data_IF_432928605750
#
_entry.id   IF_432928605750
#
_cell.length_a   1.000
_cell.length_b   1.000
_cell.length_c   1.000
_cell.angle_alpha   90.00
_cell.angle_beta   90.00
_cell.angle_gamma   90.00
#
_symmetry.space_group_name_H-M   'P 1'
#
loop_
_entity.id
_entity.type
_entity.pdbx_description
1 polymer ?
2 non-polymer ?
3 non-polymer ?
4 non-polymer ?
5 non-polymer ?
6 water ?
#
# COMPACT_ATOMS: atom_id res chain seq x y z
N UNK A 2 25.81 8.91 13.53
CA UNK A 2 25.24 7.96 14.54
C UNK A 2 24.03 7.27 13.98
N UNK A 3 23.35 6.45 14.78
CA UNK A 3 22.27 5.64 14.33
C UNK A 3 20.96 6.40 14.59
N UNK A 4 20.12 6.38 13.57
CA UNK A 4 18.78 7.00 13.61
C UNK A 4 17.77 6.00 13.18
N UNK A 5 16.61 6.07 13.77
CA UNK A 5 15.44 5.28 13.34
C UNK A 5 14.45 6.22 12.72
N UNK A 6 13.74 5.73 11.74
CA UNK A 6 12.61 6.45 11.16
C UNK A 6 11.40 5.54 11.08
N UNK A 7 10.26 6.08 11.55
CA UNK A 7 9.05 5.32 11.67
C UNK A 7 7.83 6.17 11.62
N UNK A 8 6.70 5.52 11.32
CA UNK A 8 5.34 6.14 11.38
C UNK A 8 4.57 5.45 12.43
N UNK A 9 4.01 6.21 13.40
CA UNK A 9 3.37 5.66 14.63
C UNK A 9 1.99 6.23 14.78
N UNK A 10 0.99 5.38 14.97
CA UNK A 10 -0.35 5.82 15.33
C UNK A 10 -0.46 6.20 16.78
N UNK A 11 -1.36 7.12 17.02
CA UNK A 11 -1.60 7.62 18.36
C UNK A 11 -2.05 6.63 19.45
N UNK A 12 -2.89 5.63 19.17
CA UNK A 12 -3.35 4.72 20.28
C UNK A 12 -2.95 3.33 19.88
N UNK A 13 -1.67 3.11 19.81
CA UNK A 13 -1.20 1.87 19.21
C UNK A 13 -1.03 0.85 20.30
N UNK A 14 -1.23 -0.39 19.89
CA UNK A 14 -1.06 -1.62 20.68
C UNK A 14 0.21 -2.29 20.24
N UNK A 15 1.19 -2.25 21.15
CA UNK A 15 2.58 -2.50 20.74
C UNK A 15 2.91 -3.96 21.03
N UNK A 16 3.04 -4.75 19.97
CA UNK A 16 3.58 -6.06 20.03
C UNK A 16 4.92 -6.18 19.33
N UNK A 17 5.30 -7.38 18.96
CA UNK A 17 6.74 -7.60 18.55
C UNK A 17 7.11 -6.99 17.21
N UNK A 18 6.13 -6.94 16.39
CA UNK A 18 6.34 -6.39 15.02
C UNK A 18 6.26 -4.88 14.89
N UNK A 19 5.96 -4.16 15.98
CA UNK A 19 5.74 -2.71 16.02
C UNK A 19 7.02 -1.99 16.45
N UNK A 20 7.06 -0.69 16.13
CA UNK A 20 8.06 0.18 16.69
C UNK A 20 7.95 0.05 18.23
N UNK A 21 9.07 -0.03 18.98
CA UNK A 21 9.03 -0.21 20.43
C UNK A 21 8.38 0.88 21.18
N UNK A 22 8.00 0.60 22.43
CA UNK A 22 7.58 1.60 23.30
C UNK A 22 8.89 2.43 23.62
N UNK A 23 8.88 3.71 23.38
CA UNK A 23 10.09 4.47 23.71
C UNK A 23 9.75 5.33 24.90
N UNK A 24 10.78 5.62 25.71
CA UNK A 24 10.59 6.39 26.92
C UNK A 24 10.65 7.87 26.61
N UNK A 25 9.52 8.59 26.67
CA UNK A 25 9.58 10.01 26.30
C UNK A 25 10.57 10.83 27.15
N UNK A 26 10.82 10.43 28.39
CA UNK A 26 11.77 11.14 29.25
C UNK A 26 13.18 11.10 28.71
N UNK A 27 13.50 10.21 27.76
CA UNK A 27 14.86 10.06 27.32
C UNK A 27 15.14 10.76 25.97
N UNK A 28 14.18 11.44 25.45
CA UNK A 28 14.21 11.99 24.06
C UNK A 28 13.80 13.49 24.07
N UNK A 29 14.60 14.36 23.53
CA UNK A 29 14.35 15.75 23.33
C UNK A 29 13.75 16.04 21.99
N UNK A 30 12.55 16.62 21.94
CA UNK A 30 12.01 17.05 20.69
C UNK A 30 12.71 18.24 20.16
N UNK A 31 13.28 18.10 19.02
CA UNK A 31 14.04 19.20 18.37
C UNK A 31 13.39 19.83 17.14
N UNK A 32 12.39 19.17 16.58
CA UNK A 32 11.65 19.66 15.45
C UNK A 32 10.28 19.03 15.48
N UNK A 33 9.22 19.86 15.22
CA UNK A 33 7.82 19.38 15.21
C UNK A 33 7.15 20.27 14.15
N UNK A 34 6.54 19.63 13.19
CA UNK A 34 5.75 20.26 12.14
C UNK A 34 4.39 19.60 12.10
N UNK A 35 3.34 20.37 12.54
CA UNK A 35 1.96 19.88 12.36
C UNK A 35 1.28 20.25 11.05
N UNK A 36 0.41 19.40 10.52
CA UNK A 36 -0.14 19.68 9.21
C UNK A 36 -1.54 19.11 9.15
N UNK A 37 -2.31 19.53 8.15
CA UNK A 37 -3.65 19.01 7.96
C UNK A 37 -3.61 17.54 7.58
N UNK A 38 -4.52 16.77 8.19
CA UNK A 38 -4.78 15.35 7.82
C UNK A 38 -5.39 15.27 6.43
N UNK A 39 -4.73 14.55 5.55
CA UNK A 39 -5.10 14.49 4.13
C UNK A 39 -4.93 13.01 3.81
N UNK A 40 -5.85 12.39 3.06
CA UNK A 40 -5.73 10.96 2.77
C UNK A 40 -4.68 10.71 1.71
N UNK A 41 -3.85 9.68 1.91
CA UNK A 41 -2.67 9.41 1.08
C UNK A 41 -1.77 10.69 0.94
N UNK A 42 -1.71 11.49 2.01
CA UNK A 42 -0.94 12.77 2.00
C UNK A 42 0.41 12.51 1.45
N UNK A 43 0.77 13.15 0.33
CA UNK A 43 2.04 12.94 -0.33
C UNK A 43 3.28 13.31 0.50
N UNK A 44 3.09 14.12 1.52
CA UNK A 44 4.26 14.62 2.25
C UNK A 44 4.85 13.49 3.05
N UNK A 45 4.04 12.47 3.34
CA UNK A 45 4.54 11.32 4.19
C UNK A 45 5.73 10.66 3.55
N UNK A 46 5.62 10.39 2.24
CA UNK A 46 6.70 9.80 1.55
C UNK A 46 7.88 10.76 1.35
N UNK A 47 7.60 12.05 1.11
CA UNK A 47 8.60 13.04 0.91
C UNK A 47 9.46 13.23 2.16
N UNK A 48 8.79 13.18 3.28
CA UNK A 48 9.45 13.21 4.61
C UNK A 48 10.46 12.00 4.63
N UNK A 49 9.99 10.79 4.29
CA UNK A 49 10.90 9.64 4.37
C UNK A 49 12.06 9.81 3.42
N UNK A 50 11.72 10.28 2.18
CA UNK A 50 12.77 10.49 1.22
C UNK A 50 13.84 11.55 1.63
N UNK A 51 13.37 12.65 2.18
CA UNK A 51 14.24 13.68 2.55
C UNK A 51 15.18 13.20 3.68
N UNK A 52 14.54 12.52 4.64
CA UNK A 52 15.29 12.16 5.79
C UNK A 52 16.25 11.01 5.64
N UNK A 53 16.02 10.19 4.64
CA UNK A 53 16.93 9.12 4.32
C UNK A 53 17.91 9.43 3.18
N UNK A 54 17.83 10.64 2.65
CA UNK A 54 18.62 11.06 1.45
C UNK A 54 20.10 10.74 1.57
N UNK A 55 20.63 9.89 0.66
CA UNK A 55 22.09 9.69 0.61
C UNK A 55 22.67 9.10 1.88
N UNK A 56 21.85 8.36 2.62
CA UNK A 56 22.31 7.70 3.82
C UNK A 56 22.11 6.18 3.64
N UNK A 57 22.98 5.37 4.27
CA UNK A 57 22.70 3.96 4.26
C UNK A 57 21.45 3.64 5.04
N UNK A 58 20.64 2.73 4.53
CA UNK A 58 19.43 2.23 5.16
C UNK A 58 19.55 0.77 5.54
N UNK A 59 19.23 0.45 6.80
CA UNK A 59 19.20 -0.89 7.34
C UNK A 59 17.79 -1.33 7.65
N UNK A 60 17.46 -2.55 7.19
CA UNK A 60 16.08 -3.06 7.36
C UNK A 60 16.09 -4.57 7.53
N UNK A 61 15.05 -5.08 8.17
CA UNK A 61 15.00 -6.57 8.26
C UNK A 61 14.41 -7.16 7.04
N UNK A 62 14.56 -8.45 6.91
CA UNK A 62 14.03 -9.14 5.71
C UNK A 62 12.56 -8.94 5.51
N UNK A 63 11.74 -8.93 6.58
CA UNK A 63 10.26 -8.75 6.34
C UNK A 63 9.96 -7.42 5.68
N UNK A 64 10.62 -6.38 6.23
CA UNK A 64 10.46 -5.08 5.71
C UNK A 64 10.97 -4.92 4.25
N UNK A 65 12.12 -5.53 3.95
CA UNK A 65 12.65 -5.65 2.66
C UNK A 65 11.61 -6.30 1.70
N UNK A 66 11.02 -7.36 2.13
CA UNK A 66 10.03 -8.04 1.26
C UNK A 66 8.81 -7.17 1.05
N UNK A 67 8.37 -6.37 2.06
CA UNK A 67 7.26 -5.39 1.89
C UNK A 67 7.63 -4.25 0.91
N UNK A 68 8.90 -3.93 0.73
CA UNK A 68 9.30 -2.85 -0.13
C UNK A 68 9.69 -3.42 -1.49
N UNK A 69 10.65 -4.35 -1.49
CA UNK A 69 10.92 -5.19 -2.67
C UNK A 69 11.91 -4.71 -3.73
N UNK A 70 12.32 -3.45 -3.69
CA UNK A 70 13.24 -2.95 -4.68
C UNK A 70 14.07 -1.97 -3.84
N UNK A 71 15.33 -1.81 -4.22
CA UNK A 71 16.22 -0.95 -3.45
C UNK A 71 15.83 0.51 -3.48
N UNK A 72 15.98 1.14 -2.32
CA UNK A 72 15.83 2.59 -2.25
C UNK A 72 17.04 3.22 -2.99
N UNK A 73 16.78 4.00 -4.07
CA UNK A 73 17.89 4.48 -4.97
C UNK A 73 18.90 5.40 -4.33
N UNK A 74 20.17 5.24 -4.67
CA UNK A 74 21.24 6.17 -4.26
C UNK A 74 21.62 6.05 -2.79
N UNK A 75 21.21 4.92 -2.15
CA UNK A 75 21.41 4.59 -0.72
C UNK A 75 22.03 3.18 -0.74
N UNK A 76 23.01 2.89 0.10
CA UNK A 76 23.39 1.52 0.37
C UNK A 76 22.21 0.91 1.15
N UNK A 77 21.68 -0.24 0.69
CA UNK A 77 20.55 -0.85 1.29
C UNK A 77 21.09 -2.13 1.94
N UNK A 78 20.96 -2.24 3.26
CA UNK A 78 21.48 -3.27 4.06
C UNK A 78 20.37 -4.10 4.73
N UNK A 79 20.25 -5.36 4.31
CA UNK A 79 19.19 -6.25 4.77
C UNK A 79 19.71 -7.26 5.76
N UNK A 80 19.17 -7.31 6.97
CA UNK A 80 19.44 -8.28 7.99
C UNK A 80 18.65 -9.54 7.76
N UNK A 81 19.35 -10.67 7.67
CA UNK A 81 18.69 -12.02 7.52
C UNK A 81 19.70 -13.06 8.00
N UNK A 82 19.26 -14.11 8.72
CA UNK A 82 20.15 -15.26 9.03
C UNK A 82 20.52 -16.08 7.78
N UNK A 83 19.82 -15.93 6.66
CA UNK A 83 20.03 -16.73 5.45
C UNK A 83 20.76 -15.98 4.38
N UNK A 84 21.41 -16.71 3.46
CA UNK A 84 22.07 -16.03 2.35
C UNK A 84 21.07 -15.20 1.59
N UNK A 85 21.56 -14.12 1.03
CA UNK A 85 20.74 -13.22 0.28
C UNK A 85 20.04 -13.76 -0.91
N UNK A 86 18.91 -13.18 -1.20
CA UNK A 86 18.08 -13.49 -2.38
C UNK A 86 17.80 -12.34 -3.28
N UNK A 87 18.68 -11.34 -3.34
CA UNK A 87 18.58 -10.21 -4.25
C UNK A 87 19.90 -9.54 -4.32
N UNK A 88 20.52 -9.65 -5.49
CA UNK A 88 21.88 -9.15 -5.69
C UNK A 88 21.94 -7.61 -5.74
N UNK A 89 20.80 -6.93 -5.80
CA UNK A 89 20.79 -5.46 -5.86
C UNK A 89 21.10 -4.78 -4.51
N UNK A 90 21.00 -5.55 -3.44
CA UNK A 90 21.25 -5.03 -2.08
C UNK A 90 22.29 -5.79 -1.31
N UNK A 91 22.68 -5.31 -0.12
CA UNK A 91 23.71 -5.91 0.69
C UNK A 91 23.07 -6.70 1.80
N UNK A 92 23.47 -7.94 1.99
CA UNK A 92 22.89 -8.78 3.00
C UNK A 92 23.86 -9.06 4.09
N UNK A 93 23.40 -9.00 5.34
CA UNK A 93 24.16 -9.23 6.54
C UNK A 93 23.44 -10.10 7.58
N UNK A 94 24.17 -10.84 8.42
CA UNK A 94 23.63 -11.86 9.30
C UNK A 94 23.63 -11.50 10.78
N UNK A 95 23.97 -10.20 11.13
CA UNK A 95 23.97 -9.72 12.48
C UNK A 95 23.99 -8.11 12.44
N UNK A 96 23.54 -7.60 13.55
CA UNK A 96 23.53 -6.14 13.87
C UNK A 96 24.95 -5.59 13.64
N UNK A 97 25.97 -6.25 14.22
CA UNK A 97 27.35 -5.78 14.07
C UNK A 97 27.75 -5.75 12.63
N UNK A 98 27.47 -6.83 11.86
CA UNK A 98 27.76 -6.81 10.47
C UNK A 98 27.04 -5.69 9.68
N UNK A 99 25.80 -5.38 10.10
CA UNK A 99 25.09 -4.24 9.52
C UNK A 99 25.74 -2.91 9.77
N UNK A 100 26.14 -2.66 10.96
CA UNK A 100 26.87 -1.40 11.30
C UNK A 100 28.19 -1.36 10.53
N UNK A 101 28.93 -2.48 10.51
CA UNK A 101 30.15 -2.54 9.78
C UNK A 101 29.98 -2.21 8.29
N UNK A 102 28.93 -2.68 7.63
CA UNK A 102 28.72 -2.52 6.24
C UNK A 102 28.41 -1.06 5.85
N UNK A 103 28.01 -0.28 6.86
CA UNK A 103 27.71 1.13 6.61
C UNK A 103 28.95 2.01 6.44
N UNK A 104 30.12 1.55 6.89
CA UNK A 104 31.33 2.31 6.84
C UNK A 104 31.34 3.54 7.76
N UNK A 105 32.16 4.55 7.37
CA UNK A 105 32.25 5.78 8.16
C UNK A 105 31.41 6.81 7.48
N UNK A 106 30.14 6.93 7.96
CA UNK A 106 29.16 7.85 7.47
C UNK A 106 28.63 8.73 8.60
N UNK A 107 28.06 9.90 8.27
CA UNK A 107 27.56 10.78 9.32
C UNK A 107 26.32 10.23 10.03
N UNK A 108 25.56 9.40 9.38
CA UNK A 108 24.32 8.97 9.85
C UNK A 108 23.88 7.68 9.13
N UNK A 109 23.42 6.74 9.95
CA UNK A 109 22.89 5.41 9.53
C UNK A 109 21.38 5.45 9.81
N UNK A 110 20.53 5.10 8.85
CA UNK A 110 19.11 5.13 9.01
C UNK A 110 18.57 3.72 9.17
N UNK A 111 17.80 3.41 10.18
CA UNK A 111 17.12 2.10 10.35
C UNK A 111 15.69 2.35 10.08
N UNK A 112 15.21 1.65 9.08
CA UNK A 112 13.86 1.86 8.58
C UNK A 112 12.82 0.80 8.94
N UNK A 113 13.18 -0.22 9.72
CA UNK A 113 12.22 -1.21 10.26
C UNK A 113 12.65 -2.62 9.98
N UNK A 114 11.88 -3.63 10.40
CA UNK A 114 10.67 -3.51 11.09
C UNK A 114 10.76 -3.65 12.56
N UNK A 115 9.72 -4.15 13.19
CA UNK A 115 9.72 -4.19 14.63
C UNK A 115 10.91 -4.89 15.27
N UNK A 116 11.30 -6.08 14.80
CA UNK A 116 12.39 -6.81 15.45
C UNK A 116 13.71 -5.95 15.29
N UNK A 117 13.86 -5.33 14.12
CA UNK A 117 15.05 -4.51 13.79
C UNK A 117 15.05 -3.20 14.58
N UNK A 118 13.91 -2.53 14.67
CA UNK A 118 13.85 -1.36 15.49
C UNK A 118 14.18 -1.66 16.96
N UNK A 119 13.75 -2.81 17.51
CA UNK A 119 13.96 -3.11 18.89
C UNK A 119 15.45 -3.29 19.15
N UNK A 120 16.19 -3.86 18.22
CA UNK A 120 17.64 -4.10 18.41
C UNK A 120 18.44 -2.82 18.24
N UNK A 121 17.98 -1.89 17.40
CA UNK A 121 18.73 -0.65 17.18
C UNK A 121 18.31 0.52 18.14
N UNK A 122 17.10 0.53 18.68
CA UNK A 122 16.68 1.65 19.52
C UNK A 122 17.65 1.95 20.66
N UNK A 123 18.17 0.92 21.37
CA UNK A 123 19.06 1.24 22.49
C UNK A 123 20.36 1.92 22.10
N UNK A 124 20.78 1.88 20.83
CA UNK A 124 22.03 2.45 20.30
C UNK A 124 21.71 3.72 19.51
N UNK A 125 20.45 4.08 19.39
CA UNK A 125 20.05 5.22 18.55
C UNK A 125 20.22 6.58 19.22
N UNK A 126 20.55 7.51 18.40
CA UNK A 126 20.76 8.96 18.79
C UNK A 126 19.62 9.86 18.33
N UNK A 127 18.87 9.53 17.29
CA UNK A 127 17.79 10.31 16.81
C UNK A 127 16.65 9.41 16.34
N UNK A 128 15.44 9.93 16.46
CA UNK A 128 14.24 9.37 15.89
C UNK A 128 13.56 10.39 14.95
N UNK A 129 13.17 9.93 13.79
CA UNK A 129 12.33 10.67 12.87
C UNK A 129 10.98 10.04 12.84
N UNK A 130 10.00 10.76 13.33
CA UNK A 130 8.64 10.14 13.52
C UNK A 130 7.54 10.88 12.76
N UNK A 131 6.66 10.08 12.20
CA UNK A 131 5.45 10.60 11.55
C UNK A 131 4.32 10.15 12.47
N UNK A 132 3.55 11.06 13.02
CA UNK A 132 2.47 10.75 13.94
C UNK A 132 1.20 10.70 13.18
N UNK A 133 0.46 9.61 13.46
CA UNK A 133 -0.73 9.32 12.63
C UNK A 133 -1.95 9.29 13.50
N UNK A 134 -3.03 9.93 13.00
CA UNK A 134 -4.28 10.09 13.77
C UNK A 134 -5.20 8.83 13.74
N UNK A 135 -6.33 8.98 14.44
CA UNK A 135 -7.31 7.88 14.68
C UNK A 135 -7.94 7.29 13.41
N UNK A 136 -7.95 8.03 12.30
CA UNK A 136 -8.35 7.44 11.01
C UNK A 136 -7.25 7.36 9.98
N UNK A 137 -5.98 7.17 10.43
CA UNK A 137 -4.91 6.68 9.57
C UNK A 137 -4.16 7.79 8.79
N UNK A 138 -4.37 9.03 9.18
CA UNK A 138 -3.72 10.19 8.55
C UNK A 138 -2.63 10.84 9.39
N UNK A 139 -1.53 11.20 8.72
CA UNK A 139 -0.44 11.91 9.43
C UNK A 139 -0.88 13.27 9.88
N UNK A 140 -0.48 13.68 11.04
CA UNK A 140 -0.73 15.07 11.43
C UNK A 140 0.51 15.84 11.88
N UNK A 141 1.67 15.15 11.99
CA UNK A 141 2.84 15.86 12.57
C UNK A 141 4.04 15.05 12.25
N UNK A 142 5.09 15.73 11.82
CA UNK A 142 6.43 15.13 11.65
C UNK A 142 7.31 15.68 12.73
N UNK A 143 8.17 14.80 13.33
CA UNK A 143 8.91 15.17 14.49
C UNK A 143 10.31 14.56 14.40
N UNK A 144 11.26 15.30 14.93
CA UNK A 144 12.64 14.80 15.13
C UNK A 144 12.95 14.88 16.60
N UNK A 145 13.37 13.76 17.22
CA UNK A 145 13.81 13.71 18.59
C UNK A 145 15.31 13.27 18.69
N UNK A 146 16.03 13.80 19.65
CA UNK A 146 17.42 13.44 19.90
C UNK A 146 17.55 12.90 21.31
N UNK A 147 18.43 11.93 21.48
CA UNK A 147 18.50 11.33 22.81
C UNK A 147 19.16 12.25 23.80
N UNK A 148 18.54 12.31 24.96
CA UNK A 148 19.03 13.16 26.09
C UNK A 148 20.21 12.48 26.74
N UNK A 149 21.32 13.23 26.86
CA UNK A 149 22.51 12.68 27.52
C UNK A 149 22.65 13.21 28.98
N UNK A 150 23.21 12.39 29.88
CA UNK A 150 23.46 12.76 31.32
C UNK A 150 24.42 13.98 31.42
N UNK B 2 -22.63 1.56 -19.24
CA UNK B 2 -22.73 0.09 -19.10
C UNK B 2 -21.87 -0.34 -17.91
N UNK B 3 -21.88 -1.62 -17.66
CA UNK B 3 -21.18 -2.21 -16.56
C UNK B 3 -19.76 -2.58 -17.00
N UNK B 4 -18.82 -2.19 -16.16
CA UNK B 4 -17.38 -2.54 -16.29
C UNK B 4 -16.92 -3.15 -15.06
N UNK B 5 -15.94 -4.06 -15.21
CA UNK B 5 -15.29 -4.66 -14.09
C UNK B 5 -13.81 -4.15 -14.10
N UNK B 6 -13.27 -3.96 -12.94
CA UNK B 6 -11.83 -3.60 -12.73
C UNK B 6 -11.24 -4.55 -11.78
N UNK B 7 -10.12 -5.18 -12.22
CA UNK B 7 -9.54 -6.26 -11.43
C UNK B 7 -8.02 -6.38 -11.73
N UNK B 8 -7.34 -7.08 -10.78
CA UNK B 8 -5.99 -7.59 -11.03
C UNK B 8 -6.06 -9.07 -11.24
N UNK B 9 -5.27 -9.57 -12.15
CA UNK B 9 -5.38 -10.91 -12.62
C UNK B 9 -3.96 -11.51 -12.67
N UNK B 10 -3.77 -12.62 -12.00
CA UNK B 10 -2.47 -13.29 -11.96
C UNK B 10 -2.34 -14.24 -13.11
N UNK B 11 -1.15 -14.30 -13.71
CA UNK B 11 -0.92 -15.14 -14.87
C UNK B 11 -0.95 -16.63 -14.49
N UNK B 12 -0.73 -16.96 -13.23
CA UNK B 12 -0.81 -18.37 -12.73
C UNK B 12 -2.11 -18.81 -12.12
N UNK B 13 -3.13 -17.96 -12.20
CA UNK B 13 -4.43 -18.20 -11.62
C UNK B 13 -4.88 -19.59 -12.08
N UNK B 18 -11.39 -18.81 -7.53
CA UNK B 18 -12.50 -17.96 -7.02
C UNK B 18 -12.29 -16.45 -7.21
N UNK B 19 -11.04 -16.02 -7.36
CA UNK B 19 -10.65 -14.60 -7.41
C UNK B 19 -11.23 -13.78 -8.58
N UNK B 20 -11.16 -14.35 -9.80
CA UNK B 20 -11.76 -13.77 -11.02
C UNK B 20 -12.37 -14.83 -11.88
N UNK B 21 -13.47 -14.52 -12.56
CA UNK B 21 -14.12 -15.64 -13.19
C UNK B 21 -13.36 -16.18 -14.38
N UNK B 22 -13.65 -17.41 -14.75
CA UNK B 22 -12.96 -18.03 -15.85
C UNK B 22 -13.58 -17.60 -17.19
N UNK B 23 -13.19 -16.43 -17.68
CA UNK B 23 -13.86 -15.80 -18.84
C UNK B 23 -13.29 -16.27 -20.19
N UNK B 24 -14.12 -16.23 -21.22
CA UNK B 24 -13.71 -16.71 -22.52
C UNK B 24 -12.98 -15.61 -23.26
N UNK B 25 -11.66 -15.72 -23.40
CA UNK B 25 -10.89 -14.63 -24.03
C UNK B 25 -11.27 -14.26 -25.42
N UNK B 26 -11.89 -15.16 -26.18
CA UNK B 26 -12.29 -14.78 -27.53
C UNK B 26 -13.56 -13.93 -27.55
N UNK B 27 -14.26 -13.80 -26.42
CA UNK B 27 -15.47 -12.96 -26.34
C UNK B 27 -15.09 -11.43 -26.19
N UNK B 28 -13.82 -11.12 -26.02
CA UNK B 28 -13.36 -9.81 -25.60
C UNK B 28 -12.26 -9.34 -26.56
N UNK B 29 -12.30 -8.06 -26.92
CA UNK B 29 -11.35 -7.39 -27.79
C UNK B 29 -10.48 -6.43 -26.97
N UNK B 30 -9.17 -6.60 -27.05
CA UNK B 30 -8.25 -5.62 -26.45
C UNK B 30 -8.22 -4.31 -27.15
N UNK B 31 -8.53 -3.25 -26.45
CA UNK B 31 -8.54 -1.90 -27.01
C UNK B 31 -7.50 -0.95 -26.49
N UNK B 32 -6.83 -1.37 -25.45
CA UNK B 32 -5.79 -0.59 -24.83
C UNK B 32 -4.89 -1.58 -24.13
N UNK B 33 -3.56 -1.48 -24.33
CA UNK B 33 -2.63 -2.29 -23.52
C UNK B 33 -1.29 -1.49 -23.37
N UNK B 34 -0.77 -1.45 -22.17
CA UNK B 34 0.46 -0.75 -21.85
C UNK B 34 1.26 -1.68 -21.02
N UNK B 35 2.45 -2.05 -21.50
CA UNK B 35 3.33 -2.83 -20.68
C UNK B 35 4.29 -1.93 -19.92
N UNK B 36 4.71 -2.41 -18.77
CA UNK B 36 5.72 -1.73 -17.98
C UNK B 36 6.62 -2.71 -17.24
N UNK B 37 7.77 -2.22 -16.79
CA UNK B 37 8.65 -3.09 -16.02
C UNK B 37 7.90 -3.53 -14.82
N UNK B 38 8.01 -4.79 -14.47
CA UNK B 38 7.32 -5.31 -13.28
C UNK B 38 8.17 -5.05 -12.04
N UNK B 39 7.99 -3.87 -11.43
CA UNK B 39 8.74 -3.48 -10.21
C UNK B 39 7.88 -3.57 -8.96
N UNK B 40 8.55 -3.60 -7.84
CA UNK B 40 7.91 -4.04 -6.59
C UNK B 40 6.98 -3.03 -5.93
N UNK B 41 7.35 -1.75 -6.06
CA UNK B 41 6.71 -0.66 -5.33
C UNK B 41 6.21 0.31 -6.40
N UNK B 42 5.11 -0.05 -7.06
CA UNK B 42 4.69 0.67 -8.26
C UNK B 42 3.43 1.47 -7.98
N UNK B 43 3.56 2.82 -7.84
CA UNK B 43 2.44 3.68 -7.57
C UNK B 43 1.46 3.70 -8.76
N UNK B 44 1.91 3.27 -9.93
CA UNK B 44 1.00 3.24 -11.09
C UNK B 44 -0.21 2.31 -10.87
N UNK B 45 -0.10 1.25 -10.05
CA UNK B 45 -1.24 0.30 -9.87
C UNK B 45 -2.44 1.00 -9.24
N UNK B 46 -2.19 1.80 -8.21
CA UNK B 46 -3.23 2.64 -7.64
C UNK B 46 -3.71 3.80 -8.53
N UNK B 47 -2.82 4.42 -9.26
CA UNK B 47 -3.17 5.55 -10.14
C UNK B 47 -4.10 5.01 -11.25
N UNK B 48 -3.83 3.80 -11.72
CA UNK B 48 -4.68 3.16 -12.77
C UNK B 48 -6.07 2.93 -12.24
N UNK B 49 -6.18 2.40 -11.05
CA UNK B 49 -7.46 2.25 -10.35
C UNK B 49 -8.18 3.56 -10.15
N UNK B 50 -7.53 4.57 -9.63
CA UNK B 50 -8.15 5.89 -9.44
C UNK B 50 -8.60 6.53 -10.74
N UNK B 51 -7.80 6.43 -11.79
CA UNK B 51 -8.12 7.01 -13.07
C UNK B 51 -9.37 6.38 -13.59
N UNK B 52 -9.37 5.05 -13.54
CA UNK B 52 -10.47 4.39 -14.25
C UNK B 52 -11.75 4.30 -13.47
N UNK B 53 -11.71 4.52 -12.19
CA UNK B 53 -12.96 4.72 -11.42
C UNK B 53 -13.44 6.17 -11.19
N UNK B 54 -12.72 7.13 -11.80
CA UNK B 54 -12.92 8.56 -11.55
C UNK B 54 -14.40 8.89 -11.70
N UNK B 55 -15.04 9.36 -10.61
CA UNK B 55 -16.39 9.95 -10.66
C UNK B 55 -17.47 8.97 -11.17
N UNK B 56 -17.16 7.70 -10.93
CA UNK B 56 -18.14 6.60 -11.24
C UNK B 56 -18.61 5.92 -9.98
N UNK B 57 -19.85 5.37 -9.99
CA UNK B 57 -20.23 4.53 -8.93
C UNK B 57 -19.42 3.25 -8.94
N UNK B 58 -19.11 2.84 -7.75
CA UNK B 58 -18.31 1.60 -7.52
C UNK B 58 -19.11 0.63 -6.68
N UNK B 59 -19.20 -0.59 -7.20
CA UNK B 59 -19.90 -1.72 -6.53
C UNK B 59 -18.90 -2.66 -6.00
N UNK B 60 -19.02 -3.02 -4.70
CA UNK B 60 -18.04 -3.87 -4.07
C UNK B 60 -18.77 -4.79 -3.05
N UNK B 61 -18.19 -5.95 -2.83
CA UNK B 61 -18.61 -6.78 -1.72
C UNK B 61 -18.13 -6.38 -0.32
N UNK B 62 -18.63 -7.16 0.70
CA UNK B 62 -18.36 -6.77 2.08
C UNK B 62 -16.91 -6.86 2.45
N UNK B 63 -16.23 -7.88 2.04
CA UNK B 63 -14.82 -8.05 2.32
C UNK B 63 -14.02 -6.90 1.73
N UNK B 64 -14.35 -6.52 0.51
CA UNK B 64 -13.65 -5.41 -0.13
C UNK B 64 -13.86 -4.11 0.61
N UNK B 65 -15.10 -3.83 1.02
CA UNK B 65 -15.41 -2.69 1.82
C UNK B 65 -14.56 -2.62 3.11
N UNK B 66 -14.50 -3.73 3.79
CA UNK B 66 -13.76 -3.83 5.12
C UNK B 66 -12.32 -3.57 4.85
N UNK B 67 -11.82 -4.08 3.73
CA UNK B 67 -10.40 -3.95 3.40
C UNK B 67 -9.99 -2.54 3.09
N UNK B 68 -10.82 -1.84 2.36
CA UNK B 68 -10.52 -0.46 1.97
C UNK B 68 -10.61 0.41 3.22
N UNK B 69 -11.52 0.09 4.10
CA UNK B 69 -11.63 0.78 5.37
C UNK B 69 -12.32 2.12 5.48
N UNK B 70 -12.62 2.78 4.36
CA UNK B 70 -13.37 4.05 4.34
C UNK B 70 -13.86 4.24 2.89
N UNK B 71 -14.83 5.12 2.66
CA UNK B 71 -15.34 5.25 1.32
C UNK B 71 -14.26 5.73 0.35
N UNK B 72 -14.27 5.25 -0.87
CA UNK B 72 -13.47 5.79 -1.94
C UNK B 72 -13.99 7.17 -2.29
N UNK B 73 -13.11 8.23 -2.14
CA UNK B 73 -13.60 9.56 -2.32
C UNK B 73 -13.96 9.87 -3.74
N UNK B 74 -15.03 10.65 -3.90
CA UNK B 74 -15.33 11.18 -5.22
C UNK B 74 -16.24 10.27 -6.03
N UNK B 75 -16.55 9.11 -5.45
CA UNK B 75 -17.29 7.97 -6.16
C UNK B 75 -18.48 7.60 -5.28
N UNK B 76 -19.66 7.21 -5.82
CA UNK B 76 -20.74 6.73 -5.05
C UNK B 76 -20.31 5.27 -4.65
N UNK B 77 -20.27 4.91 -3.37
CA UNK B 77 -19.81 3.59 -2.96
C UNK B 77 -21.03 2.72 -2.62
N UNK B 78 -21.20 1.66 -3.34
CA UNK B 78 -22.30 0.74 -3.18
C UNK B 78 -21.81 -0.65 -2.71
N UNK B 79 -22.28 -1.02 -1.50
CA UNK B 79 -21.77 -2.21 -0.81
C UNK B 79 -22.86 -3.29 -0.97
N UNK B 80 -22.56 -4.41 -1.64
CA UNK B 80 -23.44 -5.51 -1.98
C UNK B 80 -23.24 -6.66 -0.98
N UNK B 81 -24.25 -6.88 -0.13
CA UNK B 81 -24.17 -7.94 0.87
C UNK B 81 -25.63 -8.21 1.34
N UNK B 82 -25.91 -9.48 1.59
CA UNK B 82 -27.24 -9.87 2.06
C UNK B 82 -27.46 -9.41 3.54
N UNK B 83 -26.42 -9.07 4.28
CA UNK B 83 -26.68 -8.49 5.60
C UNK B 83 -26.90 -6.96 5.63
N UNK B 84 -27.67 -6.46 6.63
CA UNK B 84 -27.98 -5.02 6.74
C UNK B 84 -26.77 -4.09 6.71
N UNK B 85 -25.65 -4.44 7.31
CA UNK B 85 -24.57 -3.48 7.21
C UNK B 85 -24.67 -2.11 7.88
N UNK B 86 -23.51 -1.53 8.00
CA UNK B 86 -23.05 -0.92 9.21
C UNK B 86 -22.34 0.39 9.06
N UNK B 87 -22.78 1.26 8.14
CA UNK B 87 -22.08 2.54 7.97
C UNK B 87 -22.89 3.51 7.15
N UNK B 88 -23.12 4.66 7.73
CA UNK B 88 -23.94 5.73 7.14
C UNK B 88 -23.40 6.41 5.91
N UNK B 89 -22.11 6.30 5.64
CA UNK B 89 -21.52 7.12 4.54
C UNK B 89 -21.60 6.45 3.18
N UNK B 90 -22.14 5.22 3.10
CA UNK B 90 -22.25 4.53 1.78
C UNK B 90 -23.64 3.89 1.58
N UNK B 91 -23.85 3.34 0.40
CA UNK B 91 -25.12 2.81 0.06
C UNK B 91 -25.06 1.32 0.19
N UNK B 92 -25.95 0.76 0.99
CA UNK B 92 -25.93 -0.68 1.17
C UNK B 92 -27.05 -1.31 0.38
N UNK B 93 -26.77 -2.34 -0.40
CA UNK B 93 -27.76 -3.07 -1.17
C UNK B 93 -27.63 -4.57 -0.94
N UNK B 94 -28.74 -5.27 -1.14
CA UNK B 94 -28.75 -6.65 -0.77
C UNK B 94 -28.72 -7.60 -1.93
N UNK B 95 -28.79 -7.13 -3.16
CA UNK B 95 -28.75 -7.98 -4.34
C UNK B 95 -28.12 -7.26 -5.52
N UNK B 96 -27.74 -8.03 -6.49
CA UNK B 96 -27.13 -7.49 -7.73
C UNK B 96 -28.10 -6.53 -8.37
N UNK B 97 -29.42 -6.87 -8.46
CA UNK B 97 -30.40 -5.94 -9.02
C UNK B 97 -30.45 -4.64 -8.27
N UNK B 98 -30.48 -4.70 -6.94
CA UNK B 98 -30.51 -3.47 -6.10
C UNK B 98 -29.26 -2.66 -6.29
N UNK B 99 -28.11 -3.34 -6.53
CA UNK B 99 -26.86 -2.60 -6.80
C UNK B 99 -26.93 -1.80 -8.07
N UNK B 100 -27.45 -2.37 -9.14
CA UNK B 100 -27.60 -1.69 -10.42
C UNK B 100 -28.60 -0.53 -10.30
N UNK B 101 -29.71 -0.75 -9.62
CA UNK B 101 -30.68 0.31 -9.44
C UNK B 101 -30.06 1.46 -8.65
N UNK B 102 -29.21 1.21 -7.69
CA UNK B 102 -28.60 2.29 -6.90
C UNK B 102 -27.68 3.15 -7.71
N UNK B 103 -27.28 2.69 -8.86
CA UNK B 103 -26.42 3.47 -9.70
C UNK B 103 -27.08 4.61 -10.45
N UNK B 104 -28.38 4.56 -10.61
CA UNK B 104 -29.06 5.49 -11.44
C UNK B 104 -28.66 5.45 -12.93
N UNK B 105 -28.76 6.57 -13.58
CA UNK B 105 -28.43 6.69 -14.99
C UNK B 105 -27.12 7.39 -15.08
N UNK B 106 -26.07 6.58 -15.19
CA UNK B 106 -24.67 7.09 -15.30
C UNK B 106 -24.07 6.45 -16.56
N UNK B 107 -23.05 7.05 -17.12
CA UNK B 107 -22.37 6.50 -18.31
C UNK B 107 -21.74 5.11 -18.07
N UNK B 108 -21.22 4.91 -16.87
CA UNK B 108 -20.45 3.75 -16.60
C UNK B 108 -20.52 3.36 -15.15
N UNK B 109 -20.76 2.09 -14.88
CA UNK B 109 -20.77 1.56 -13.53
C UNK B 109 -19.52 0.68 -13.33
N UNK B 110 -18.80 0.86 -12.21
CA UNK B 110 -17.58 0.07 -12.03
C UNK B 110 -17.70 -0.95 -10.93
N UNK B 111 -17.47 -2.22 -11.25
CA UNK B 111 -17.54 -3.30 -10.26
C UNK B 111 -16.08 -3.60 -9.87
N UNK B 112 -15.80 -3.50 -8.58
CA UNK B 112 -14.44 -3.55 -8.10
C UNK B 112 -14.08 -4.81 -7.30
N UNK B 113 -15.02 -5.73 -7.23
CA UNK B 113 -14.80 -7.00 -6.68
C UNK B 113 -15.43 -7.19 -5.29
N UNK B 114 -15.21 -8.34 -4.65
CA UNK B 114 -14.28 -9.41 -5.04
C UNK B 114 -14.92 -10.53 -5.82
N UNK B 115 -14.38 -11.76 -5.69
CA UNK B 115 -14.72 -12.85 -6.55
C UNK B 115 -16.18 -13.15 -6.85
N UNK B 116 -16.97 -13.27 -5.79
CA UNK B 116 -18.37 -13.60 -6.02
C UNK B 116 -19.13 -12.41 -6.68
N UNK B 117 -18.70 -11.18 -6.32
CA UNK B 117 -19.32 -10.04 -7.00
C UNK B 117 -18.93 -10.01 -8.49
N UNK B 118 -17.64 -10.27 -8.83
CA UNK B 118 -17.23 -10.37 -10.23
C UNK B 118 -18.06 -11.41 -11.00
N UNK B 119 -18.21 -12.57 -10.39
CA UNK B 119 -18.93 -13.69 -11.00
C UNK B 119 -20.34 -13.27 -11.46
N UNK B 120 -21.03 -12.46 -10.64
CA UNK B 120 -22.40 -12.11 -10.98
C UNK B 120 -22.43 -11.01 -12.06
N UNK B 121 -21.45 -10.11 -12.06
CA UNK B 121 -21.51 -9.05 -13.03
C UNK B 121 -20.81 -9.26 -14.40
N UNK B 122 -19.77 -10.14 -14.47
CA UNK B 122 -19.12 -10.30 -15.70
C UNK B 122 -20.02 -10.68 -16.89
N UNK B 123 -21.06 -11.54 -16.69
CA UNK B 123 -21.92 -11.88 -17.86
C UNK B 123 -22.75 -10.74 -18.42
N UNK B 124 -22.88 -9.65 -17.66
CA UNK B 124 -23.54 -8.46 -18.18
C UNK B 124 -22.62 -7.26 -18.42
N UNK B 125 -21.31 -7.44 -18.32
CA UNK B 125 -20.40 -6.35 -18.39
C UNK B 125 -20.01 -6.11 -19.87
N UNK B 126 -19.64 -4.88 -20.21
CA UNK B 126 -19.23 -4.51 -21.54
C UNK B 126 -17.77 -4.21 -21.62
N UNK B 127 -17.10 -4.00 -20.49
CA UNK B 127 -15.68 -3.61 -20.46
C UNK B 127 -14.97 -4.21 -19.28
N UNK B 128 -13.71 -4.63 -19.47
CA UNK B 128 -12.83 -5.08 -18.41
C UNK B 128 -11.59 -4.24 -18.35
N UNK B 129 -11.28 -3.73 -17.21
CA UNK B 129 -10.02 -3.01 -16.92
C UNK B 129 -9.18 -3.96 -16.08
N UNK B 130 -8.06 -4.38 -16.67
CA UNK B 130 -7.21 -5.45 -16.08
C UNK B 130 -5.82 -5.00 -15.80
N UNK B 131 -5.35 -5.35 -14.61
CA UNK B 131 -3.91 -5.21 -14.19
C UNK B 131 -3.39 -6.64 -14.17
N UNK B 132 -2.48 -6.97 -15.14
CA UNK B 132 -1.83 -8.27 -15.20
C UNK B 132 -0.65 -8.34 -14.26
N UNK B 133 -0.71 -9.37 -13.39
CA UNK B 133 0.25 -9.55 -12.28
C UNK B 133 1.09 -10.82 -12.59
N UNK B 134 2.40 -10.67 -12.33
CA UNK B 134 3.34 -11.80 -12.55
C UNK B 134 3.29 -12.80 -11.41
N UNK B 135 4.03 -13.91 -11.55
CA UNK B 135 4.04 -14.97 -10.53
C UNK B 135 4.35 -14.47 -9.09
N UNK B 136 4.92 -13.28 -8.95
CA UNK B 136 5.30 -12.72 -7.64
C UNK B 136 4.57 -11.46 -7.20
N UNK B 137 3.40 -11.21 -7.80
CA UNK B 137 2.55 -10.11 -7.37
C UNK B 137 2.80 -8.71 -7.91
N UNK B 138 3.66 -8.56 -8.91
CA UNK B 138 3.93 -7.24 -9.44
C UNK B 138 3.34 -7.11 -10.87
N UNK B 139 2.81 -5.94 -11.15
CA UNK B 139 2.08 -5.77 -12.37
C UNK B 139 3.01 -5.54 -13.53
N UNK B 140 2.66 -6.06 -14.67
CA UNK B 140 3.40 -5.74 -15.86
C UNK B 140 2.63 -5.19 -17.04
N UNK B 141 1.27 -5.13 -16.95
CA UNK B 141 0.51 -4.69 -18.08
C UNK B 141 -0.80 -4.15 -17.49
N UNK B 142 -1.20 -3.04 -18.07
CA UNK B 142 -2.55 -2.50 -17.86
C UNK B 142 -3.30 -2.66 -19.18
N UNK B 143 -4.54 -3.19 -19.15
CA UNK B 143 -5.31 -3.50 -20.31
C UNK B 143 -6.77 -3.09 -20.20
N UNK B 144 -7.36 -2.75 -21.30
CA UNK B 144 -8.82 -2.55 -21.39
C UNK B 144 -9.35 -3.38 -22.49
N UNK B 145 -10.33 -4.24 -22.19
CA UNK B 145 -10.99 -5.04 -23.16
C UNK B 145 -12.47 -4.64 -23.26
N UNK B 146 -13.03 -4.78 -24.45
CA UNK B 146 -14.45 -4.53 -24.70
C UNK B 146 -15.09 -5.80 -25.23
N UNK B 147 -16.31 -6.07 -24.80
CA UNK B 147 -17.04 -7.20 -25.30
C UNK B 147 -17.28 -7.10 -26.80
N UNK B 148 -17.00 -8.22 -27.45
CA UNK B 148 -17.30 -8.38 -28.88
C UNK B 148 -18.78 -8.78 -29.07
N UNK B 149 -19.48 -8.03 -29.87
CA UNK B 149 -20.88 -8.23 -30.07
C UNK B 149 -21.10 -8.94 -31.40
N UNK B 150 -21.83 -10.06 -31.35
CA UNK B 150 -22.12 -10.92 -32.51
C UNK B 150 -23.29 -10.39 -33.37
X LIG C 1 11.57 -7.05 10.33
X LIG C 1 12.21 -6.57 11.59
X LIG C 1 11.41 -6.34 8.99
X LIG C 1 12.43 -8.36 9.83
X LIG C 1 12.78 -9.46 10.70
X LIG C 1 13.72 -10.38 9.96
X LIG C 1 15.03 -9.75 9.86
X LIG C 1 14.04 -11.63 10.78
X LIG C 1 13.06 -12.66 10.55
X LIG C 1 15.43 -12.01 10.34
X LIG C 1 15.31 -12.56 9.08
X LIG C 1 16.10 -10.63 10.12
X LIG C 1 16.81 -10.23 11.35
X LIG C 1 16.38 -9.40 12.38
X LIG C 1 17.30 -9.31 13.35
X LIG C 1 18.36 -10.11 12.95
X LIG C 1 19.69 -10.43 13.50
X LIG C 1 20.09 -9.94 14.68
X LIG C 1 20.40 -11.28 12.78
X LIG C 1 19.98 -11.70 11.63
X LIG C 1 18.84 -11.50 11.01
X LIG C 1 17.98 -10.70 11.67
X LIG C 1 10.19 -7.90 10.76
X LIG C 1 9.07 -7.59 11.78
X LIG C 1 9.51 -7.51 13.17
X LIG C 1 8.20 -8.83 11.45
X LIG C 1 8.38 -6.25 11.37
X LIG C 1 7.96 -6.12 10.01
X LIG C 1 6.80 -5.21 10.01
X LIG C 1 7.33 -3.92 10.43
X LIG C 1 6.21 -4.94 8.64
X LIG C 1 5.11 -5.84 8.39
X LIG C 1 5.77 -3.48 8.73
X LIG C 1 4.36 -3.48 8.74
X LIG C 1 6.41 -2.93 10.00
X LIG C 1 7.08 -1.60 9.76
X LIG C 1 6.62 -0.51 10.36
X LIG C 1 7.25 0.72 10.06
X LIG C 1 6.80 2.02 10.70
X LIG C 1 7.02 3.06 10.13
X LIG C 1 6.07 2.04 11.79
X LIG C 1 8.33 0.74 9.17
X LIG C 1 8.74 -0.42 8.54
X LIG C 1 8.08 -1.59 8.86
X LIG C 1 15.51 -14.20 8.74
X LIG C 1 15.76 -14.08 7.29
X LIG C 1 16.69 -14.69 9.61
X LIG C 1 14.14 -14.68 9.21
X LIG D 1 7.72 3.18 3.69
X LIG D 1 8.54 2.24 2.99
X LIG D 1 8.26 4.57 3.44
X LIG D 1 7.51 5.47 4.22
X LIG D 1 6.61 6.25 3.45
X LIG D 1 5.24 6.29 4.10
X LIG D 1 4.22 6.35 3.06
X LIG E 1 10.58 17.10 2.60
X LIG E 1 10.56 17.31 4.07
X LIG E 1 9.51 17.79 1.76
X LIG E 1 9.66 17.62 0.32
X LIG F 1 13.82 4.68 24.64
X LIG G 1 -4.26 -1.46 -6.58
X LIG G 1 -3.13 -1.69 -5.76
X LIG G 1 -5.47 -1.10 -5.73
X LIG G 1 -6.65 -1.72 -6.25
X LIG G 1 -7.61 -1.87 -5.22
X LIG G 1 -7.79 -0.53 -4.51
X LIG G 1 -8.98 -0.51 -3.72
X LIG H 1 -2.52 6.93 -14.12
X LIG H 1 -1.56 8.01 -14.04
X LIG H 1 -3.40 7.04 -15.34
X LIG H 1 -3.82 5.76 -15.82
X LIG I 1 -15.81 -8.64 -1.49
#
# INVERSE_FOLDING_TARGET
MAISLIAALAVDRVIGDTHFPDYEPDDWESVFSEFHDADAQNPADLAWFKRNTLDKPVIMGRHTWESIGRPLPGRKNIILSSQPGTDDRVTWVKSVDEAIAACGDVPEIMVIGGGRVYEQFLPKAQKLYLTHIDAEGHSYCFEILERRLEHHHHHH
MAISLIAALAVDRVIGDTHFPDYEPDDWESVFSEFHDADAQNPADLAWFKRNTLDKPVIMGRHTWESIGRPLPGRKNIILSSQPGTDDRVTWVKSVDEAIAACGDVPEIMVIGGGRVYEQFLPKAQKLYLTHIDAEGHSYCFEILERRLEHHHHHH
NAP PA O1A O2A O5B C5B C4B O4B C3B O3B C2B O2B C1B N9A C8A N7A C5A C6A N6A N1A C2A N3A C4A O3 PN O1N O2N O5D C5D C4D O4D C3D O3D C2D O2D C1D N1N C2N C3N C7N O7N N7N C4N C5N C6N P2B O1X O2X O3X
PEG C1 O1 C2 O2 C3 C4 O4
EDO C1 O1 C2 O2
CL CL
PEG C1 O1 C2 O2 C3 C4 O4
EDO C1 O1 C2 O2
CL CL
#
